data_IF_045399730336
#
_entry.id   IF_045399730336
#
_cell.length_a   1.000
_cell.length_b   1.000
_cell.length_c   1.000
_cell.angle_alpha   90.00
_cell.angle_beta   90.00
_cell.angle_gamma   90.00
#
_symmetry.space_group_name_H-M   'P 1'
#
loop_
_entity.id
_entity.type
_entity.pdbx_description
1 polymer ?
#
# COMPACT_ATOMS: atom_id res chain seq x y z
N UNK A 1 -8.98 18.52 -4.35
CA UNK A 1 -7.98 17.23 -4.78
C UNK A 1 -8.34 16.97 -5.78
N UNK A 2 -7.14 16.64 -6.94
CA UNK A 2 -7.44 15.75 -8.31
C UNK A 2 -7.35 14.29 -7.89
N UNK A 3 -6.29 13.95 -6.71
CA UNK A 3 -6.52 12.11 -6.76
C UNK A 3 -5.76 12.10 -5.45
N UNK A 4 -6.64 10.94 -5.36
CA UNK A 4 -6.27 10.33 -3.86
C UNK A 4 -5.62 8.65 -3.87
N UNK A 5 -5.13 8.26 -2.62
CA UNK A 5 -4.59 7.11 -3.00
C UNK A 5 -5.51 6.13 -2.01
N UNK A 6 -6.21 4.93 -2.96
CA UNK A 6 -7.73 4.68 -2.71
C UNK A 6 -7.66 3.26 -1.91
N UNK A 7 -6.59 2.78 -2.33
CA UNK A 7 -6.42 1.30 -2.02
C UNK A 7 -4.90 0.82 -2.17
N UNK A 8 -4.51 -0.25 -0.95
CA UNK A 8 -3.89 -1.58 -1.71
C UNK A 8 -4.32 -3.06 -1.55
N UNK A 9 -3.49 -3.67 -2.64
CA UNK A 9 -3.80 -4.92 -3.19
C UNK A 9 -3.27 -5.53 -2.36
N UNK A 10 -3.23 -6.79 -1.95
CA UNK A 10 -2.67 -8.22 -1.59
C UNK A 10 -3.13 -9.19 -1.88
N UNK A 11 -1.76 -9.74 -2.16
CA UNK A 11 -2.30 -11.54 -2.15
C UNK A 11 -1.70 -12.06 -1.31
N UNK A 12 -2.67 -13.13 -0.55
CA UNK A 12 -2.20 -14.22 0.85
C UNK A 12 -3.28 -15.12 0.33
N UNK A 13 -2.71 -16.39 0.82
CA UNK A 13 -3.05 -17.82 1.23
C UNK A 13 -3.64 -17.48 1.83
N UNK A 14 -3.72 -17.15 3.39
CA UNK A 14 -4.38 -17.24 4.34
C UNK A 14 -5.76 -15.46 4.28
N UNK A 15 -6.04 -15.00 3.12
CA UNK A 15 -6.50 -13.96 2.93
C UNK A 15 -7.77 -13.36 3.95
N UNK A 16 -8.72 -14.67 4.78
CA UNK A 16 -9.36 -14.19 5.63
C UNK A 16 -8.81 -13.90 7.14
N UNK A 17 -7.78 -14.76 7.01
CA UNK A 17 -7.20 -14.44 8.28
C UNK A 17 -6.16 -12.96 8.53
N UNK A 18 -5.80 -12.91 7.08
CA UNK A 18 -5.07 -11.39 7.68
C UNK A 18 -5.90 -10.54 7.59
N UNK A 19 -7.44 -10.47 6.96
CA UNK A 19 -8.04 -9.37 7.29
C UNK A 19 -8.65 -9.61 8.66
N UNK A 20 -8.76 -10.41 9.35
CA UNK A 20 -8.70 -10.46 10.73
C UNK A 20 -8.09 -9.94 11.79
N UNK A 21 -6.61 -10.11 11.67
CA UNK A 21 -5.40 -9.19 11.69
C UNK A 21 -5.38 -7.72 11.55
N UNK A 22 -5.47 -6.83 10.34
CA UNK A 22 -6.23 -5.71 9.85
C UNK A 22 -7.24 -5.07 11.15
N UNK A 23 -8.49 -5.63 11.14
CA UNK A 23 -9.50 -5.78 11.52
C UNK A 23 -9.45 -5.19 13.23
N UNK A 24 -8.49 -6.91 14.02
CA UNK A 24 -8.50 -6.52 15.26
C UNK A 24 -6.68 -5.51 15.87
N UNK A 25 -6.24 -5.43 15.01
CA UNK A 25 -5.04 -4.64 15.35
C UNK A 25 -5.22 -3.08 15.02
N UNK A 26 -5.85 -2.77 13.83
CA UNK A 26 -5.99 -1.45 13.75
C UNK A 26 -7.34 -0.79 13.45
N UNK A 27 -8.19 -1.59 13.68
CA UNK A 27 -9.70 -1.26 14.08
C UNK A 27 -10.34 -0.95 12.31
N UNK A 28 -9.64 -1.91 11.48
CA UNK A 28 -10.47 -1.95 9.83
C UNK A 28 -11.72 -2.30 10.50
N UNK A 29 -12.66 -1.64 9.42
CA UNK A 29 -14.04 -2.37 9.11
C UNK A 29 -13.89 -3.40 7.69
N UNK A 30 -14.82 -4.38 7.58
CA UNK A 30 -14.89 -5.04 6.59
C UNK A 30 -16.10 -4.59 5.65
N UNK A 31 -15.91 -4.56 4.52
CA UNK A 31 -16.92 -4.56 3.91
C UNK A 31 -18.35 -5.13 3.57
N UNK A 32 -19.53 -4.55 3.42
CA UNK A 32 -20.62 -5.54 3.88
C UNK A 32 -21.09 -5.90 2.80
N UNK A 33 -20.65 -5.03 1.63
CA UNK A 33 -20.88 -6.13 0.08
C UNK A 33 -19.74 -6.95 -0.03
N UNK A 34 -20.01 -8.34 0.17
CA UNK A 34 -19.94 -9.24 0.37
C UNK A 34 -19.63 -9.61 -1.37
N UNK A 35 -18.08 -10.21 -2.20
CA UNK A 35 -18.35 -11.10 -3.17
C UNK A 35 -18.86 -12.00 -3.20
N UNK A 36 -19.26 -12.54 -4.36
CA UNK A 36 -19.38 -14.05 -4.14
C UNK A 36 -18.00 -14.62 -4.49
N UNK A 37 -16.79 -13.95 -5.05
CA UNK A 37 -15.82 -14.18 -5.52
C UNK A 37 -14.47 -14.32 -4.29
N UNK A 38 -14.48 -14.63 -3.22
CA UNK A 38 -13.08 -14.94 -2.57
C UNK A 38 -12.18 -13.64 -2.18
N UNK A 39 -12.20 -12.80 -1.95
CA UNK A 39 -11.61 -11.42 -1.93
C UNK A 39 -12.10 -10.97 -0.50
N UNK A 40 -11.41 -10.18 0.15
CA UNK A 40 -11.69 -9.74 1.29
C UNK A 40 -11.57 -8.11 1.48
N UNK A 41 -12.17 -7.33 1.60
CA UNK A 41 -11.92 -5.96 1.86
C UNK A 41 -12.11 -5.53 2.82
N UNK A 42 -11.23 -5.09 3.05
CA UNK A 42 -11.36 -3.94 5.05
C UNK A 42 -10.73 -2.37 4.64
N UNK A 43 -11.05 -1.48 5.67
CA UNK A 43 -10.62 0.06 5.07
C UNK A 43 -10.73 0.53 6.20
N UNK A 44 -10.42 1.22 6.68
CA UNK A 44 -10.20 2.64 7.50
C UNK A 44 -10.80 3.64 7.04
N UNK A 45 -11.59 3.50 5.93
CA UNK A 45 -12.47 4.77 5.73
C UNK A 45 -12.19 5.76 4.39
N UNK A 46 -10.68 5.98 4.38
CA UNK A 46 -10.01 6.50 3.53
C UNK A 46 -9.24 5.38 2.26
N UNK A 47 -8.67 4.83 3.35
CA UNK A 47 -8.09 3.62 1.85
C UNK A 47 -9.02 2.36 2.54
N UNK A 48 -8.33 1.41 1.48
CA UNK A 48 -9.26 -0.22 1.56
C UNK A 48 -8.22 -1.04 1.15
N UNK A 49 -7.78 -2.01 2.07
CA UNK A 49 -7.02 -3.14 1.70
C UNK A 49 -8.29 -4.37 0.87
N UNK A 50 -7.21 -4.11 -0.84
CA UNK A 50 -8.43 -5.64 -1.14
C UNK A 50 -6.96 -7.12 -1.36
N UNK A 51 -7.78 -7.50 -0.51
CA UNK A 51 -6.72 -8.95 0.23
C UNK A 51 -7.43 -10.04 -0.55
N UNK A 52 -6.98 -10.45 -1.91
CA UNK A 52 -7.03 -11.22 -2.76
C UNK A 52 -6.47 -12.72 -2.43
N UNK A 53 -7.14 -13.90 -2.87
CA UNK A 53 -7.11 -15.38 -2.14
C UNK A 53 -5.56 -15.42 -3.62
N UNK A 54 -4.21 -15.95 -2.88
CA UNK A 54 -3.18 -16.31 -3.95
C UNK A 54 -3.82 -17.73 -5.12
N UNK A 55 -3.43 -17.28 -6.61
CA UNK A 55 -3.83 -18.37 -7.36
C UNK A 55 -2.06 -18.61 -7.83
N UNK A 56 -2.23 -20.16 -8.80
CA UNK A 56 -0.63 -20.77 -9.10
C UNK A 56 -0.41 -19.23 -10.27
N UNK A 57 1.13 -19.43 -9.75
CA UNK A 57 1.45 -18.51 -10.64
C UNK A 57 1.65 -17.05 -9.66
N UNK A 58 1.10 -16.92 -9.08
CA UNK A 58 1.14 -14.94 -8.54
C UNK A 58 2.02 -15.74 -7.10
N UNK A 59 2.31 -14.57 -6.82
CA UNK A 59 3.78 -14.28 -5.76
C UNK A 59 2.35 -13.89 -4.20
N UNK A 60 2.66 -14.41 -2.99
CA UNK A 60 1.70 -13.50 -1.89
C UNK A 60 2.91 -12.41 -1.71
N UNK A 61 2.24 -11.33 -0.95
CA UNK A 61 2.41 -10.27 -0.58
C UNK A 61 1.75 -9.13 -1.35
N UNK A 62 2.42 -8.12 -1.07
CA UNK A 62 1.91 -6.42 -1.52
C UNK A 62 1.78 -6.94 -3.18
N UNK A 63 1.26 -6.51 -3.94
CA UNK A 63 0.54 -6.47 -5.46
C UNK A 63 0.69 -5.12 -5.87
N UNK A 64 -0.20 -4.14 -5.56
CA UNK A 64 -0.17 -3.19 -6.39
C UNK A 64 -0.92 -2.04 -5.29
N UNK A 65 -0.81 -0.81 -5.23
CA UNK A 65 -1.84 0.47 -4.55
C UNK A 65 -2.97 1.27 -5.77
N UNK A 66 -3.67 1.75 -5.61
CA UNK A 66 -4.44 2.37 -6.30
C UNK A 66 -4.82 3.74 -6.45
N UNK A 67 -4.63 5.17 -7.38
CA UNK A 67 -5.40 6.12 -7.44
C UNK A 67 -6.66 6.54 -8.10
N UNK A 68 -7.39 7.16 -7.00
CA UNK A 68 -8.74 7.35 -7.83
C UNK A 68 -8.69 8.99 -7.71
N UNK A 69 -8.85 9.15 -9.78
CA UNK A 69 -9.07 10.96 -9.73
C UNK A 69 -10.13 11.40 -10.13
N UNK A 70 -10.35 12.65 -10.13
CA UNK A 70 -11.80 13.25 -10.73
C UNK A 70 -11.91 13.10 -11.95
N UNK A 71 -10.92 13.13 -12.68
CA UNK A 71 -11.17 12.95 -14.27
C UNK A 71 -9.56 12.07 -14.78
N UNK A 72 -10.44 10.79 -15.46
CA UNK A 72 -9.40 9.64 -15.97
C UNK A 72 -8.63 10.21 -17.51
N UNK A 73 -9.40 11.19 -18.23
CA UNK A 73 -9.23 11.21 -19.52
C UNK A 73 -7.45 12.79 -19.43
N UNK A 74 -7.65 13.09 -18.38
CA UNK A 74 -7.10 14.44 -18.25
C UNK A 74 -5.43 13.36 -17.76
N UNK A 75 -5.19 12.57 -16.92
CA UNK A 75 -4.29 11.68 -16.46
C UNK A 75 -3.64 11.17 -17.74
N UNK A 76 -4.86 10.27 -18.63
CA UNK A 76 -4.43 9.78 -19.91
C UNK A 76 -3.51 10.98 -20.99
N UNK A 77 -4.18 11.55 -21.61
CA UNK A 77 -3.37 13.21 -21.99
C UNK A 77 -1.95 13.45 -21.36
N UNK A 78 -2.10 13.28 -20.23
CA UNK A 78 -0.62 14.06 -19.59
C UNK A 78 0.42 13.05 -19.56
N UNK A 79 0.41 11.56 -19.31
CA UNK A 79 0.69 10.15 -19.80
C UNK A 79 1.54 10.05 -21.37
N UNK A 80 0.16 10.83 -22.43
CA UNK A 80 0.61 10.03 -23.93
C UNK A 80 1.65 11.01 -23.76
N UNK A 81 1.24 12.46 -23.36
CA UNK A 81 2.66 13.47 -23.50
C UNK A 81 3.79 13.56 -23.72
N UNK A 82 3.98 13.34 -21.56
CA UNK A 82 4.68 13.13 -21.14
C UNK A 82 5.73 11.84 -20.96
N UNK A 83 5.19 10.58 -20.79
CA UNK A 83 5.00 9.30 -20.56
C UNK A 83 5.04 8.58 -21.67
N UNK A 84 4.99 8.37 -22.87
CA UNK A 84 4.35 7.49 -24.24
C UNK A 84 4.25 6.26 -24.05
N UNK A 85 5.67 5.51 -22.99
CA UNK A 85 5.94 4.31 -23.17
C UNK A 85 4.68 3.63 -21.90
N UNK A 86 4.10 4.44 -21.05
CA UNK A 86 3.13 3.71 -19.78
C UNK A 86 1.85 3.62 -20.78
N UNK A 87 1.48 2.08 -20.44
CA UNK A 87 -0.03 1.73 -20.60
C UNK A 87 -0.59 1.82 -20.10
N UNK A 88 -2.12 1.41 -20.28
CA UNK A 88 -3.33 0.95 -19.17
C UNK A 88 -4.11 0.65 -19.84
N UNK A 89 -4.61 -0.41 -19.07
CA UNK A 89 -6.00 -1.32 -19.91
C UNK A 89 -7.01 -0.71 -19.86
N UNK A 90 -8.64 -0.71 -19.63
CA UNK A 90 -9.69 -1.07 -19.01
C UNK A 90 -9.80 -2.45 -18.38
N UNK A 91 -10.30 -2.55 -17.10
CA UNK A 91 -10.56 -4.17 -17.00
C UNK A 91 -11.91 -4.68 -17.25
N UNK A 92 -11.63 -5.65 -18.11
CA UNK A 92 -12.97 -6.33 -18.32
C UNK A 92 -13.98 -6.36 -17.39
N UNK A 93 -14.09 -6.81 -16.33
CA UNK A 93 -14.78 -7.15 -15.04
C UNK A 93 -15.01 -5.60 -14.28
N UNK A 94 -15.79 -5.91 -13.70
CA UNK A 94 -15.95 -5.02 -12.40
C UNK A 94 -15.01 -5.14 -11.04
N UNK A 95 -14.59 -4.30 -10.57
CA UNK A 95 -13.57 -4.56 -9.57
C UNK A 95 -13.57 -3.45 -8.01
N UNK A 96 -13.49 -3.98 -7.17
CA UNK A 96 -13.22 -3.14 -6.05
C UNK A 96 -12.08 -1.74 -6.70
N UNK A 97 -12.48 -0.85 -6.14
CA UNK A 97 -11.68 0.02 -6.35
C UNK A 97 -10.89 1.28 -7.73
N UNK A 98 -11.15 0.27 -8.51
CA UNK A 98 -10.34 0.09 -9.60
C UNK A 98 -10.92 -0.11 -11.04
N UNK A 99 -11.28 0.87 -11.85
CA UNK A 99 -11.80 0.26 -13.27
C UNK A 99 -10.43 0.19 -14.33
N UNK A 100 -9.03 0.45 -14.19
CA UNK A 100 -8.42 0.67 -15.27
C UNK A 100 -6.52 0.03 -14.16
N UNK A 101 -5.85 -0.78 -14.92
CA UNK A 101 -4.88 -1.30 -14.66
C UNK A 101 -3.67 -0.49 -15.50
N UNK A 102 -2.62 -0.16 -15.04
CA UNK A 102 -2.04 0.36 -15.66
C UNK A 102 0.05 0.29 -14.87
N UNK A 103 1.15 1.14 -15.32
CA UNK A 103 2.33 0.95 -14.90
C UNK A 103 2.54 1.83 -14.49
N UNK A 104 4.30 2.21 -13.72
CA UNK A 104 4.72 3.68 -14.19
C UNK A 104 5.85 3.49 -14.89
N UNK A 105 6.76 4.39 -15.31
CA UNK A 105 7.57 4.39 -16.27
C UNK A 105 8.49 2.88 -15.43
N UNK A 106 8.96 3.08 -14.24
CA UNK A 106 9.49 1.58 -14.00
C UNK A 106 9.21 0.40 -14.09
N UNK A 107 7.80 0.24 -14.34
CA UNK A 107 6.86 -0.91 -14.47
C UNK A 107 6.53 -1.41 -13.09
N UNK A 108 6.07 -0.65 -11.85
CA UNK A 108 5.49 -1.12 -11.00
C UNK A 108 3.76 -0.94 -11.18
N UNK A 109 3.08 -1.74 -10.97
CA UNK A 109 1.76 -2.06 -11.37
C UNK A 109 0.77 -1.15 -10.41
N UNK A 110 -0.28 -0.66 -10.78
CA UNK A 110 -1.16 0.41 -10.02
C UNK A 110 -2.53 0.46 -10.99
N UNK A 111 -3.18 1.03 -9.74
CA UNK A 111 -4.81 0.84 -10.31
C UNK A 111 -4.96 2.69 -10.53
N UNK A 112 -5.89 2.79 -11.21
CA UNK A 112 -6.18 3.89 -11.70
C UNK A 112 -8.07 3.83 -11.56
N UNK A 113 -8.62 4.85 -10.85
CA UNK A 113 -10.08 4.58 -11.25
C UNK A 113 -10.34 6.11 -11.22
N UNK A 114 -12.09 6.71 -11.38
CA UNK A 114 -12.69 7.69 -11.17
C UNK A 114 -13.67 6.95 -10.38
N UNK A 115 -14.67 8.05 -9.73
CA UNK A 115 -15.86 8.19 -8.83
C UNK A 115 -17.00 7.28 -9.40
N UNK A 116 -17.20 7.18 -10.77
CA UNK A 116 -18.70 7.14 -11.68
C UNK A 116 -18.18 6.04 -12.86
N UNK A 117 -17.15 5.37 -12.23
CA UNK A 117 -16.76 4.35 -13.62
C UNK A 117 -17.29 3.49 -13.44
N UNK A 118 -18.18 2.82 -14.37
CA UNK A 118 -19.37 1.88 -14.31
C UNK A 118 -18.55 0.30 -13.98
N UNK A 119 -17.01 0.47 -14.14
CA UNK A 119 -16.57 -1.39 -14.01
C UNK A 119 -15.74 -1.15 -12.48
N UNK A 120 -15.91 0.16 -11.98
CA UNK A 120 -16.05 -0.20 -10.67
C UNK A 120 -16.76 -0.42 -9.43
N UNK A 121 -16.32 -1.41 -8.57
CA UNK A 121 -17.56 -1.80 -7.71
C UNK A 121 -17.03 -1.13 -6.18
N UNK A 122 -18.09 -0.46 -5.18
CA UNK A 122 -18.05 0.53 -4.14
C UNK A 122 -18.12 -0.72 -3.36
N UNK A 123 -17.44 -0.78 -2.81
CA UNK A 123 -17.36 -2.24 -1.45
C UNK A 123 -17.27 -1.90 -0.27
N UNK A 124 -17.02 -0.32 0.16
CA UNK A 124 -17.05 -0.41 1.70
C UNK A 124 -17.58 0.92 1.83
N UNK A 125 -18.14 1.50 2.73
CA UNK A 125 -18.27 3.47 2.92
C UNK A 125 -17.22 4.04 3.03
N UNK A 126 -16.54 4.73 1.89
CA UNK A 126 -15.74 5.73 2.00
C UNK A 126 -16.25 6.54 2.44
N UNK A 127 -15.01 7.35 3.47
CA UNK A 127 -15.35 9.07 4.61
C UNK A 127 -14.29 9.48 3.91
N UNK A 128 -13.48 10.68 4.57
CA UNK A 128 -12.88 11.49 4.29
C UNK A 128 -11.46 11.13 5.37
N UNK A 129 -11.61 9.42 6.07
CA UNK A 129 -10.69 9.39 6.63
C UNK A 129 -10.31 9.92 7.75
N UNK A 130 -10.49 10.78 8.54
CA UNK A 130 -10.31 12.21 9.59
C UNK A 130 -10.73 11.30 10.70
N UNK A 131 -11.68 10.49 11.29
CA UNK A 131 -12.31 10.05 11.99
C UNK A 131 -11.63 8.84 13.18
N UNK A 132 -10.88 8.09 12.11
CA UNK A 132 -10.23 7.02 13.20
C UNK A 132 -8.91 7.10 13.47
N UNK A 133 -8.70 6.85 14.98
CA UNK A 133 -7.04 6.36 15.58
C UNK A 133 -6.40 5.78 15.04
N UNK A 134 -6.53 5.18 14.33
CA UNK A 134 -5.73 4.17 13.35
C UNK A 134 -6.20 3.92 11.97
N UNK A 135 -5.04 4.52 11.37
CA UNK A 135 -5.55 4.74 9.66
C UNK A 135 -3.79 4.53 8.87
N UNK A 136 -4.30 4.40 7.78
CA UNK A 136 -3.45 4.20 6.70
C UNK A 136 -2.63 5.88 6.51
N UNK A 137 -1.53 5.92 6.62
CA UNK A 137 -0.82 7.24 6.30
C UNK A 137 0.02 7.68 5.39
N UNK A 138 0.91 6.06 5.05
CA UNK A 138 1.37 5.78 4.05
C UNK A 138 1.55 4.58 3.21
N UNK A 139 2.05 4.74 1.57
CA UNK A 139 3.04 3.42 1.15
C UNK A 139 3.81 3.44 0.57
N UNK A 140 4.57 2.58 0.77
CA UNK A 140 5.80 2.53 -0.12
C UNK A 140 5.86 1.84 -0.82
N UNK A 141 7.22 2.21 -2.09
CA UNK A 141 7.38 2.07 -3.32
C UNK A 141 8.80 1.95 -3.32
N UNK A 142 9.67 0.81 -3.52
CA UNK A 142 10.89 0.40 -4.02
C UNK A 142 11.10 0.47 -5.48
N UNK A 143 12.35 1.32 -5.95
CA UNK A 143 12.44 1.88 -7.13
C UNK A 143 13.89 1.93 -7.92
N UNK A 144 13.92 1.59 -8.93
CA UNK A 144 15.52 1.83 -9.45
C UNK A 144 15.86 3.85 -9.73
N UNK A 145 14.96 4.12 -10.21
CA UNK A 145 14.37 6.00 -10.41
C UNK A 145 13.83 6.51 -9.36
N UNK A 146 14.14 6.66 -8.76
CA UNK A 146 12.51 7.39 -7.79
C UNK A 146 12.71 8.87 -8.16
N UNK A 147 13.50 9.19 -8.52
CA UNK A 147 13.64 10.62 -9.12
C UNK A 147 12.41 10.65 -10.21
N UNK A 148 12.45 10.28 -11.08
CA UNK A 148 11.55 9.61 -11.80
C UNK A 148 10.36 9.33 -12.21
N UNK A 149 9.83 8.40 -10.76
CA UNK A 149 8.54 8.22 -10.35
C UNK A 149 8.29 9.15 -8.88
N UNK A 150 9.26 9.74 -8.91
CA UNK A 150 8.44 11.08 -7.94
C UNK A 150 8.06 12.39 -8.93
N UNK A 151 8.40 12.66 -10.39
CA UNK A 151 8.27 13.35 -11.06
C UNK A 151 6.87 13.19 -12.09
N UNK A 152 6.65 11.46 -11.93
CA UNK A 152 5.66 10.57 -12.71
C UNK A 152 4.59 11.45 -11.92
N UNK A 153 4.12 11.01 -10.85
CA UNK A 153 3.02 10.82 -9.65
C UNK A 153 2.58 12.34 -9.72
N UNK A 154 3.49 12.88 -9.36
CA UNK A 154 3.59 14.33 -9.35
C UNK A 154 2.39 14.97 -10.48
N UNK A 155 3.27 15.09 -11.41
CA UNK A 155 2.92 15.30 -12.89
C UNK A 155 1.61 14.95 -13.52
N UNK A 156 1.38 13.33 -13.41
CA UNK A 156 0.19 13.17 -13.94
C UNK A 156 -1.00 12.97 -12.64
N UNK A 157 -0.97 12.35 -11.44
CA UNK A 157 -1.85 13.12 -10.80
C UNK A 157 -1.67 14.19 -9.74
N UNK A 158 -1.32 15.26 -9.69
CA UNK A 158 -1.17 16.03 -8.91
C UNK A 158 -0.47 16.16 -7.47
N UNK A 159 0.00 14.98 -6.99
CA UNK A 159 0.72 14.31 -5.91
C UNK A 159 1.46 15.28 -5.08
N UNK A 160 0.90 15.91 -3.80
CA UNK A 160 2.18 17.12 -3.50
C UNK A 160 3.15 16.69 -3.38
N UNK A 161 4.50 16.99 -4.03
CA UNK A 161 6.01 16.97 -3.02
C UNK A 161 5.75 17.62 -1.82
N UNK A 162 6.65 16.27 -0.69
CA UNK A 162 6.90 17.27 0.36
C UNK A 162 8.08 17.31 0.42
N UNK A 163 8.87 18.53 1.23
CA UNK A 163 9.65 18.95 1.71
C UNK A 163 10.29 17.56 2.36
N UNK A 164 11.65 16.88 1.92
CA UNK A 164 12.70 15.71 2.45
C UNK A 164 13.69 16.69 3.27
N UNK A 165 13.66 15.78 4.40
CA UNK A 165 15.55 16.38 4.80
C UNK A 165 16.53 16.11 3.79
N UNK A 166 17.63 17.00 4.17
CA UNK A 166 18.92 16.97 3.43
C UNK A 166 19.75 15.60 3.79
N UNK A 167 20.39 15.09 2.56
CA UNK A 167 20.64 13.67 2.68
C UNK A 167 19.71 12.94 2.49
N UNK A 168 18.13 12.33 2.46
CA UNK A 168 17.58 11.86 2.57
C UNK A 168 17.37 11.28 0.76
N UNK A 169 17.20 9.86 0.86
CA UNK A 169 17.23 9.63 -0.82
C UNK A 169 15.49 8.86 -0.82
N UNK A 170 14.73 9.00 -0.53
CA UNK A 170 13.92 9.15 -0.69
C UNK A 170 12.62 9.80 -0.78
N UNK A 171 11.66 10.01 -1.55
CA UNK A 171 10.68 10.63 -2.17
C UNK A 171 9.61 10.70 -1.67
N UNK A 172 8.65 11.76 -0.82
CA UNK A 172 7.45 11.50 -0.35
C UNK A 172 6.03 12.51 -1.26
N UNK A 173 5.04 11.85 -1.45
CA UNK A 173 3.81 12.45 -2.14
C UNK A 173 2.51 12.21 -1.75
N UNK A 174 2.39 13.58 -1.55
CA UNK A 174 0.70 13.08 -0.89
C UNK A 174 -0.45 13.57 -1.35
N UNK A 175 -1.76 13.14 -0.83
CA UNK A 175 -2.99 13.66 -1.71
C UNK A 175 -3.77 14.51 -0.88
N UNK A 176 -2.90 14.75 0.66
CA UNK A 176 -3.40 15.03 1.44
C UNK A 176 -3.57 14.34 2.94
N UNK A 177 -3.92 13.24 2.78
CA UNK A 177 -4.08 12.15 3.70
C UNK A 177 -2.92 10.98 4.05
N UNK A 178 -2.49 10.82 2.66
CA UNK A 178 -1.74 9.21 2.57
C UNK A 178 -0.42 10.04 2.03
N UNK A 179 0.55 9.34 2.05
CA UNK A 179 1.90 9.69 1.51
C UNK A 179 1.91 8.42 0.68
N UNK A 180 2.64 8.43 -0.54
CA UNK A 180 3.33 7.52 -0.66
C UNK A 180 4.85 8.10 -0.79
N UNK A 181 5.55 6.92 -0.49
CA UNK A 181 7.20 7.42 0.10
C UNK A 181 7.50 5.97 -1.21
N UNK A 182 8.84 7.10 -1.99
CA UNK A 182 9.28 6.44 -3.02
C UNK A 182 10.69 6.27 -2.52
N UNK A 183 11.06 4.97 -2.42
CA UNK A 183 12.69 4.56 -2.24
C UNK A 183 13.41 4.27 -3.18
N UNK A 184 14.59 4.38 -3.11
CA UNK A 184 15.47 3.71 -3.71
C UNK A 184 15.50 2.13 -3.71
N UNK A 185 15.87 1.08 -4.52
CA UNK A 185 16.55 0.16 -4.82
C UNK A 185 17.70 0.09 -5.06
N UNK A 186 18.70 -0.51 -4.92
CA UNK A 186 20.38 -0.96 -5.03
C UNK A 186 20.33 -2.55 -4.73
N UNK A 187 21.23 -3.09 -5.37
CA UNK A 187 21.78 -4.45 -5.51
C UNK A 187 22.13 -4.55 -3.90
N UNK A 188 22.60 -3.71 -3.16
CA UNK A 188 23.22 -3.63 -2.07
C UNK A 188 21.92 -3.73 -0.73
N UNK A 189 20.80 -3.54 -1.57
CA UNK A 189 19.12 -3.85 -0.69
C UNK A 189 19.13 -5.21 -1.05
N UNK A 190 19.60 -6.28 -1.77
CA UNK A 190 19.14 -7.91 -2.15
C UNK A 190 20.33 -8.38 -1.20
N UNK A 191 21.16 -7.87 -0.63
CA UNK A 191 22.11 -8.64 0.45
C UNK A 191 21.96 -8.88 1.52
N UNK A 192 21.69 -10.32 1.97
CA UNK A 192 21.54 -10.41 3.22
C UNK A 192 19.67 -10.17 3.38
N UNK A 193 19.46 -9.73 2.97
CA UNK A 193 17.74 -9.17 3.14
C UNK A 193 16.58 -9.57 1.96
N UNK A 194 17.25 -10.34 0.87
CA UNK A 194 16.32 -10.82 0.11
C UNK A 194 15.47 -10.03 -0.91
N UNK A 195 15.39 -8.91 -0.54
CA UNK A 195 14.81 -7.77 -1.92
C UNK A 195 15.45 -7.97 -3.29
N UNK A 196 14.75 -8.85 -3.93
CA UNK A 196 15.03 -9.24 -5.24
C UNK A 196 15.24 -8.02 -6.36
N UNK A 197 13.69 -7.26 -6.31
CA UNK A 197 13.29 -6.16 -6.85
C UNK A 197 12.69 -5.18 -6.53
N UNK A 198 12.65 -3.91 -7.53
CA UNK A 198 11.46 -2.66 -7.04
C UNK A 198 10.11 -3.42 -6.98
N UNK A 199 9.18 -2.38 -6.23
CA UNK A 199 8.02 -3.05 -5.96
C UNK A 199 7.11 -2.52 -4.70
N UNK A 200 5.84 -2.91 -4.00
CA UNK A 200 5.59 -2.21 -2.94
C UNK A 200 6.24 -3.04 -1.98
N UNK A 201 6.33 -2.30 -0.89
CA UNK A 201 7.36 -2.40 0.21
C UNK A 201 6.56 -2.92 1.25
N UNK A 202 6.01 -1.25 1.65
CA UNK A 202 5.17 -1.43 2.86
C UNK A 202 4.13 -0.59 3.31
N UNK A 203 3.06 -1.06 4.17
CA UNK A 203 1.77 -0.06 4.47
C UNK A 203 1.96 0.52 5.73
N UNK A 204 1.92 1.95 6.00
CA UNK A 204 2.15 2.68 6.97
C UNK A 204 0.80 3.22 7.68
N UNK A 205 0.67 2.63 9.30
CA UNK A 205 -0.17 3.74 9.96
C UNK A 205 0.44 4.39 11.01
N UNK A 206 -0.73 5.89 10.63
CA UNK A 206 -0.74 7.10 11.86
C UNK A 206 -1.85 5.93 13.14
N UNK A 207 -0.98 5.78 14.08
CA UNK A 207 -1.91 5.41 15.43
C UNK A 207 -1.92 6.31 16.71
N UNK A 208 -3.10 6.23 17.38
CA UNK A 208 -3.08 6.84 18.85
C UNK A 208 -1.78 6.52 19.95
N UNK A 209 -1.27 5.47 20.02
CA UNK A 209 0.04 5.19 20.99
C UNK A 209 0.57 3.72 19.91
N UNK A 210 2.08 3.61 20.21
CA UNK A 210 2.91 3.11 19.46
C UNK A 210 2.75 1.68 20.32
N UNK A 211 2.89 1.92 21.74
CA UNK A 211 2.67 0.93 23.01
C UNK A 211 1.31 0.50 23.22
N UNK A 212 0.58 1.14 23.11
CA UNK A 212 -0.88 0.42 22.63
C UNK A 212 -1.20 -0.49 21.24
N UNK A 213 -0.47 -0.33 20.59
CA UNK A 213 -0.75 -1.22 19.07
C UNK A 213 0.29 -2.46 19.69
N UNK A 214 1.71 -2.53 20.34
CA UNK A 214 2.51 -3.42 20.37
C UNK A 214 1.54 -4.64 21.67
N UNK A 215 1.15 -3.80 22.83
CA UNK A 215 0.20 -4.62 23.48
C UNK A 215 -0.94 -5.30 22.98
N UNK A 216 -1.89 -4.90 21.46
CA UNK A 216 -2.77 -5.18 21.28
C UNK A 216 -2.29 -6.64 20.05
N UNK A 217 -1.91 -5.97 19.91
CA UNK A 217 -0.84 -7.47 19.06
C UNK A 217 -0.14 -8.41 19.79
N UNK A 218 0.30 -7.88 20.55
CA UNK A 218 0.97 -9.23 21.93
C UNK A 218 -0.49 -9.98 22.21
N UNK A 219 -1.45 -9.07 23.10
CA UNK A 219 -2.94 -9.98 23.08
C UNK A 219 -3.57 -10.58 22.11
N UNK A 220 -3.71 -9.96 20.70
CA UNK A 220 -3.97 -11.09 19.70
C UNK A 220 -3.70 -12.28 19.14
N UNK A 221 -2.23 -12.36 19.46
CA UNK A 221 -1.13 -13.26 19.09
C UNK A 221 -1.63 -14.47 20.53
N UNK A 222 -1.56 -14.05 21.59
CA UNK A 222 -2.46 -15.08 22.94
C UNK A 222 -3.10 -15.47 22.29
N UNK A 223 -4.24 -14.82 22.32
CA UNK A 223 -5.70 -14.93 22.17
C UNK A 223 -5.82 -16.40 20.90
N UNK A 224 -5.11 -15.89 19.99
CA UNK A 224 -5.18 -16.54 18.46
C UNK A 224 -3.89 -16.44 18.15
N UNK A 225 -2.93 -17.93 17.92
CA UNK A 225 -1.74 -17.85 17.85
C UNK A 225 -1.13 -17.57 16.08
N UNK A 226 -2.41 -17.91 15.45
CA UNK A 226 -2.25 -17.60 14.04
C UNK A 226 -2.61 -15.96 13.78
N UNK A 227 -2.44 -15.12 14.33
CA UNK A 227 -2.86 -13.86 14.24
C UNK A 227 -1.55 -13.26 14.72
N UNK A 228 -0.37 -14.23 15.06
CA UNK A 228 1.16 -13.35 15.37
C UNK A 228 1.93 -12.78 14.66
N UNK A 229 2.29 -11.47 14.70
CA UNK A 229 2.96 -11.56 13.61
C UNK A 229 4.19 -12.54 12.90
N UNK A 230 4.28 -12.34 11.72
CA UNK A 230 5.35 -13.16 11.09
C UNK A 230 6.66 -12.53 12.45
N UNK A 231 7.64 -12.88 12.30
CA UNK A 231 8.98 -12.72 13.26
C UNK A 231 10.63 -12.36 12.15
N UNK A 232 10.99 -11.35 12.49
CA UNK A 232 12.25 -11.21 11.82
C UNK A 232 13.45 -11.69 12.21
N UNK A 233 13.10 -13.03 11.97
CA UNK A 233 13.97 -14.02 12.49
C UNK A 233 15.41 -14.68 11.74
N UNK A 234 16.67 -15.28 12.49
CA UNK A 234 17.65 -15.43 11.45
C UNK A 234 18.06 -14.47 10.72
N UNK A 235 19.36 -14.59 10.35
CA UNK A 235 20.25 -13.11 9.65
C UNK A 235 19.74 -12.68 8.79
N UNK A 236 19.09 -12.82 7.56
CA UNK A 236 18.24 -12.64 7.00
C UNK A 236 16.98 -11.74 7.67
N UNK A 237 16.31 -12.03 8.17
CA UNK A 237 15.14 -11.44 8.85
C UNK A 237 15.48 -9.90 9.77
N UNK A 238 16.86 -10.56 10.25
CA UNK A 238 17.67 -9.09 10.84
C UNK A 238 18.35 -8.23 10.33
N UNK A 239 18.79 -8.73 9.15
CA UNK A 239 19.32 -7.51 8.07
C UNK A 239 18.53 -6.88 7.66
N UNK A 240 16.93 -7.39 7.32
CA UNK A 240 15.61 -7.21 6.44
C UNK A 240 15.20 -6.12 7.64
N UNK A 241 14.88 -6.22 8.65
CA UNK A 241 14.97 -5.33 9.92
C UNK A 241 15.74 -4.36 10.01
N UNK A 242 17.40 -4.30 10.07
CA UNK A 242 17.76 -3.00 10.14
C UNK A 242 17.79 -2.03 8.64
N UNK A 243 17.54 -3.04 7.45
CA UNK A 243 17.43 -1.98 6.25
C UNK A 243 15.81 -1.32 6.52
N UNK A 244 14.95 -1.46 6.95
CA UNK A 244 13.67 -1.62 6.98
C UNK A 244 13.57 -0.29 7.82
N UNK A 245 14.31 -0.30 9.21
CA UNK A 245 14.33 0.37 10.11
C UNK A 245 15.18 2.19 9.71
N UNK A 246 16.20 1.50 8.69
CA UNK A 246 17.13 2.66 8.13
C UNK A 246 16.75 3.98 7.10
N UNK A 247 16.18 2.96 6.05
CA UNK A 247 15.05 3.47 4.76
C UNK A 247 13.85 3.88 5.23
N UNK A 248 12.71 3.65 6.53
CA UNK A 248 11.34 4.29 6.50
C UNK A 248 11.61 5.46 7.90
N UNK A 249 12.55 6.51 7.56
CA UNK A 249 11.98 7.48 8.48
C UNK A 249 10.54 7.92 9.05
N UNK A 250 9.57 7.34 8.27
CA UNK A 250 8.10 7.33 8.60
C UNK A 250 7.87 7.07 9.97
N UNK A 251 8.12 6.08 10.66
CA UNK A 251 7.37 4.79 11.02
C UNK A 251 8.36 5.30 12.54
N UNK A 252 8.06 4.77 13.69
CA UNK A 252 8.36 4.61 14.86
C UNK A 252 8.68 3.16 15.52
N UNK A 253 7.96 2.30 14.79
CA UNK A 253 8.11 1.03 14.80
C UNK A 253 7.61 0.37 13.93
N UNK A 254 8.56 -0.31 13.54
CA UNK A 254 8.46 -1.49 12.40
C UNK A 254 8.00 -2.96 12.69
N UNK A 255 6.57 -3.70 12.44
CA UNK A 255 6.87 -4.78 12.67
C UNK A 255 6.29 -6.13 10.98
N UNK A 256 5.70 -6.82 11.40
CA UNK A 256 5.22 -7.71 9.97
C UNK A 256 3.73 -7.78 10.32
N UNK A 257 2.73 -8.54 9.73
CA UNK A 257 1.46 -8.57 9.93
C UNK A 257 1.52 -10.26 10.23
N UNK A 258 0.73 -11.53 10.43
CA UNK A 258 0.23 -12.41 10.05
C UNK A 258 0.79 -12.99 9.28
N UNK A 259 1.19 -12.26 7.56
CA UNK A 259 1.65 -13.32 6.59
C UNK A 259 2.59 -13.34 6.39
N UNK A 260 3.58 -11.64 6.85
CA UNK A 260 5.04 -11.41 6.64
C UNK A 260 4.83 -9.99 6.24
N UNK A 261 3.61 -9.49 5.59
CA UNK A 261 4.14 -7.74 4.92
C UNK A 261 4.13 -6.80 5.99
N UNK A 262 5.19 -6.14 5.11
CA UNK A 262 5.61 -5.30 6.75
C UNK A 262 4.77 -3.82 6.98
N UNK A 263 4.87 -3.69 7.48
CA UNK A 263 3.77 -2.52 8.41
C UNK A 263 4.92 -1.85 9.35
N UNK A 264 4.78 0.00 8.94
CA UNK A 264 5.52 0.76 9.73
C UNK A 264 4.40 1.67 10.50
N UNK A 265 4.42 1.71 11.68
CA UNK A 265 3.73 2.61 12.06
C UNK A 265 4.44 3.70 13.11
N UNK A 266 3.54 5.02 13.22
CA UNK A 266 3.95 6.27 13.90
C UNK A 266 2.31 7.03 14.85
N UNK A 267 2.78 7.44 15.76
CA UNK A 267 2.10 8.25 15.97
C UNK A 267 1.77 9.87 15.84
#
# INVERSE_FOLDING_TARGET
MFARINHVAIVSDNYAQLAKFYEAVFGMTTSTNSRPARAVTVGDGYVGLNINPRRAGRSAGLDHFGIQVEDVETCFDRMRKNYPRVKWLQRPSTRPFAGLSTHDPDGNMFDISQKDMKNRASVYVENDGNARPRHINHVALRTMNPDLMAEFYHNVFELALINRKEGDPNYYLSDGHVTLEIMPWDILDYDATGIITQGMDHIGFKVESVEQVKKDVAQIASDNPRLAPASFSGAEGEALQALFKRSCPLGQHQLADCDGILIDIAE
#
